data_IF_534572464565
#
_entry.id   IF_534572464565
#
_cell.length_a   1.000
_cell.length_b   1.000
_cell.length_c   1.000
_cell.angle_alpha   90.00
_cell.angle_beta   90.00
_cell.angle_gamma   90.00
#
_symmetry.space_group_name_H-M   'P 1'
#
loop_
_entity.id
_entity.type
_entity.pdbx_description
1 polymer ?
#
# COMPACT_ATOMS: atom_id res chain seq x y z
N UNK A 1 1.81 -8.48 -5.89
CA UNK A 1 1.28 -9.51 -7.36
C UNK A 1 2.14 -8.93 -8.78
N UNK A 2 1.77 -10.10 -9.59
CA UNK A 2 2.93 -9.77 -10.76
C UNK A 2 1.70 -10.66 -11.82
N UNK A 3 0.50 -9.67 -12.45
CA UNK A 3 -0.22 -9.93 -13.14
C UNK A 3 -0.25 -11.02 -14.65
N UNK A 4 0.80 -10.77 -14.92
CA UNK A 4 1.64 -11.56 -16.08
C UNK A 4 1.96 -12.97 -15.93
N UNK A 5 2.16 -13.16 -14.69
CA UNK A 5 2.50 -14.41 -14.10
C UNK A 5 1.73 -15.08 -13.31
N UNK A 6 0.37 -14.78 -13.44
CA UNK A 6 -0.74 -15.41 -12.73
C UNK A 6 -1.10 -16.74 -12.84
N UNK A 7 -1.07 -17.44 -12.96
CA UNK A 7 -1.54 -18.72 -13.68
C UNK A 7 -3.13 -18.93 -13.35
N UNK A 8 -3.72 -18.24 -12.24
CA UNK A 8 -5.01 -18.48 -11.63
C UNK A 8 -5.29 -19.28 -10.93
N UNK A 9 -4.15 -20.36 -10.14
CA UNK A 9 -4.52 -22.33 -9.71
C UNK A 9 -5.19 -21.86 -8.70
N UNK A 10 -4.86 -21.01 -7.88
CA UNK A 10 -6.18 -19.89 -6.69
C UNK A 10 -5.37 -20.46 -5.45
N UNK A 11 -4.39 -21.69 -4.82
CA UNK A 11 -3.69 -21.92 -4.17
C UNK A 11 -3.18 -20.52 -3.21
N UNK A 12 -2.87 -19.83 -3.91
CA UNK A 12 -2.59 -18.37 -3.18
C UNK A 12 -3.74 -18.05 -1.79
N UNK A 13 -5.04 -18.12 -2.88
CA UNK A 13 -5.94 -17.96 -2.16
C UNK A 13 -6.47 -18.73 -0.84
N UNK A 14 -6.30 -20.16 -1.16
CA UNK A 14 -6.51 -21.27 -0.32
C UNK A 14 -5.86 -20.97 0.89
N UNK A 15 -4.71 -20.87 0.79
CA UNK A 15 -3.95 -20.99 1.85
C UNK A 15 -3.72 -19.47 2.53
N UNK A 16 -4.07 -18.46 1.87
CA UNK A 16 -4.06 -17.18 2.91
C UNK A 16 -5.10 -17.01 4.46
N UNK A 17 -4.39 -17.33 5.28
CA UNK A 17 -5.10 -16.81 6.48
C UNK A 17 -6.01 -16.02 6.67
N UNK A 18 -6.00 -14.45 5.75
CA UNK A 18 -6.37 -13.19 5.88
C UNK A 18 -7.82 -13.17 4.82
N UNK A 19 -7.77 -14.50 4.09
CA UNK A 19 -8.72 -14.19 3.05
C UNK A 19 -8.45 -12.88 2.04
N UNK A 20 -7.42 -12.45 2.03
CA UNK A 20 -7.17 -11.31 1.12
C UNK A 20 -7.12 -11.34 -0.13
N UNK A 21 -6.75 -12.52 -0.61
CA UNK A 21 -6.22 -12.50 -2.42
C UNK A 21 -7.61 -12.96 -3.09
N UNK A 22 -8.29 -12.71 -4.13
CA UNK A 22 -9.79 -12.51 -4.87
C UNK A 22 -9.42 -13.13 -6.06
N UNK A 23 -10.05 -13.66 -6.68
CA UNK A 23 -9.88 -14.32 -8.14
C UNK A 23 -10.90 -13.12 -9.22
N UNK A 24 -10.36 -13.06 -10.27
CA UNK A 24 -11.37 -12.54 -11.23
C UNK A 24 -12.00 -13.48 -12.64
N UNK A 25 -13.30 -13.55 -11.85
CA UNK A 25 -13.74 -14.94 -12.35
C UNK A 25 -14.36 -14.38 -13.96
N UNK A 26 -14.49 -12.68 -13.99
CA UNK A 26 -15.53 -12.36 -14.85
C UNK A 26 -14.32 -11.51 -15.51
N UNK A 27 -14.57 -11.34 -17.07
CA UNK A 27 -13.98 -9.95 -17.74
C UNK A 27 -14.76 -8.66 -17.70
N UNK A 28 -14.52 -7.85 -16.79
CA UNK A 28 -15.39 -6.66 -16.51
C UNK A 28 -14.72 -5.68 -17.75
N UNK A 29 -13.86 -6.04 -17.69
CA UNK A 29 -13.01 -5.00 -18.70
C UNK A 29 -13.27 -5.05 -19.91
N UNK A 30 -13.35 -6.19 -20.73
CA UNK A 30 -13.50 -6.71 -22.34
C UNK A 30 -15.12 -5.95 -22.93
N UNK A 31 -15.74 -5.76 -22.33
CA UNK A 31 -16.99 -5.12 -22.41
C UNK A 31 -17.03 -3.42 -22.91
N UNK A 32 -16.24 -2.99 -21.86
CA UNK A 32 -15.81 -1.56 -22.05
C UNK A 32 -15.37 -1.15 -23.65
N UNK A 33 -16.35 -0.20 -24.18
CA UNK A 33 -16.03 0.77 -25.43
C UNK A 33 -14.96 1.45 -25.47
N UNK A 34 -14.50 2.12 -26.37
CA UNK A 34 -13.12 2.57 -26.37
C UNK A 34 -13.03 3.85 -25.76
N UNK A 35 -14.44 4.81 -25.54
CA UNK A 35 -14.33 5.68 -25.09
C UNK A 35 -14.00 5.16 -23.27
N UNK A 36 -14.28 4.32 -22.65
CA UNK A 36 -14.32 4.23 -21.71
C UNK A 36 -12.88 3.55 -21.29
N UNK A 37 -11.81 3.02 -22.62
CA UNK A 37 -10.81 2.87 -22.08
C UNK A 37 -10.02 4.04 -22.35
N UNK A 38 -10.27 5.24 -22.71
CA UNK A 38 -9.73 6.32 -22.85
C UNK A 38 -9.71 7.10 -20.93
N UNK A 39 -10.39 6.75 -20.26
CA UNK A 39 -10.97 7.13 -18.63
C UNK A 39 -9.53 6.16 -18.04
N UNK A 40 -9.07 4.91 -17.89
CA UNK A 40 -8.35 4.11 -17.94
C UNK A 40 -6.73 4.81 -17.56
N UNK A 41 -5.96 4.54 -16.30
CA UNK A 41 -4.67 5.49 -16.90
C UNK A 41 -3.72 4.00 -17.14
N UNK A 42 -3.29 4.43 -17.96
CA UNK A 42 -2.03 3.72 -18.99
C UNK A 42 -0.58 3.33 -18.01
N UNK A 43 -0.42 3.70 -17.42
CA UNK A 43 0.34 2.94 -16.17
C UNK A 43 -0.37 2.03 -15.51
N UNK A 44 -1.49 1.52 -15.07
CA UNK A 44 -2.03 0.62 -14.19
C UNK A 44 -2.65 -0.99 -15.13
N UNK A 45 -1.92 -1.97 -15.35
CA UNK A 45 -2.26 -3.36 -15.64
C UNK A 45 -4.10 -2.80 -15.15
N UNK A 46 -4.13 -3.49 -16.74
CA UNK A 46 -5.99 -3.78 -16.63
C UNK A 46 -5.76 -5.56 -16.46
N UNK A 47 -6.43 -5.52 -15.19
CA UNK A 47 -6.75 -7.39 -14.86
C UNK A 47 -7.58 -8.20 -15.85
N UNK A 48 -7.08 -8.83 -16.44
CA UNK A 48 -7.94 -9.81 -17.10
C UNK A 48 -8.87 -10.54 -16.32
N UNK A 49 -9.73 -11.48 -16.87
CA UNK A 49 -10.34 -13.31 -16.03
C UNK A 49 -9.30 -14.29 -15.67
N UNK A 50 -9.34 -14.51 -14.65
CA UNK A 50 -8.86 -15.82 -14.18
C UNK A 50 -6.95 -15.28 -13.40
N UNK A 51 -7.21 -13.98 -13.16
CA UNK A 51 -5.99 -13.38 -12.33
C UNK A 51 -5.99 -13.18 -11.21
N UNK A 52 -5.59 -13.78 -10.16
CA UNK A 52 -5.62 -13.12 -8.75
C UNK A 52 -5.17 -11.84 -8.13
N UNK A 53 -6.15 -10.98 -7.32
CA UNK A 53 -5.79 -9.63 -7.24
C UNK A 53 -5.45 -9.50 -5.40
N UNK A 54 -5.13 -8.58 -4.72
CA UNK A 54 -5.03 -8.44 -3.94
C UNK A 54 -4.61 -6.65 -3.54
N UNK A 55 -4.77 -6.49 -2.45
CA UNK A 55 -4.14 -5.06 -1.72
C UNK A 55 -2.49 -5.30 -2.03
N UNK A 56 -2.87 -3.71 -2.94
CA UNK A 56 -0.94 -3.86 -3.29
C UNK A 56 -0.36 -2.61 -2.41
N UNK A 57 -1.09 -1.69 -1.82
CA UNK A 57 -0.94 -0.45 -1.04
C UNK A 57 -0.67 0.39 -1.91
N UNK A 58 -1.27 0.22 -3.06
CA UNK A 58 -1.17 1.62 -4.05
C UNK A 58 0.07 2.02 -4.56
N UNK A 59 0.27 1.21 -5.07
CA UNK A 59 1.90 0.93 -5.98
C UNK A 59 2.19 1.74 -6.71
N UNK A 60 1.10 2.30 -7.71
CA UNK A 60 1.16 3.29 -8.93
C UNK A 60 1.09 4.49 -7.71
N UNK A 61 0.72 4.98 -6.79
CA UNK A 61 0.95 6.13 -6.04
C UNK A 61 2.22 6.18 -5.18
N UNK A 62 2.27 5.43 -5.15
CA UNK A 62 3.89 4.85 -4.20
C UNK A 62 5.30 5.35 -5.23
N UNK A 63 5.03 4.61 -6.62
CA UNK A 63 5.90 4.82 -7.51
C UNK A 63 5.52 6.54 -8.06
N UNK A 64 4.14 6.70 -8.19
CA UNK A 64 4.37 8.26 -8.57
C UNK A 64 5.27 9.43 -7.54
N UNK A 65 5.09 9.13 -6.53
CA UNK A 65 5.71 9.92 -5.26
C UNK A 65 7.26 9.89 -5.58
N UNK A 66 7.42 8.46 -5.66
CA UNK A 66 8.73 8.19 -5.67
C UNK A 66 9.60 9.10 -7.33
N UNK A 67 8.97 8.73 -8.03
CA UNK A 67 9.55 9.75 -9.22
C UNK A 67 9.46 11.41 -9.26
N UNK A 68 8.09 11.91 -8.12
CA UNK A 68 8.25 13.01 -8.43
C UNK A 68 9.19 13.78 -6.96
N UNK A 69 9.53 13.09 -5.93
CA UNK A 69 10.69 13.03 -5.01
C UNK A 69 12.09 13.85 -5.99
N UNK A 70 11.95 12.29 -6.49
CA UNK A 70 13.40 12.20 -7.41
C UNK A 70 13.89 13.19 -8.25
N UNK A 71 12.95 13.80 -9.25
CA UNK A 71 12.45 14.85 -9.83
C UNK A 71 12.60 16.20 -9.24
N UNK A 72 12.58 16.60 -8.35
CA UNK A 72 12.85 17.57 -7.49
C UNK A 72 14.36 17.24 -6.76
N UNK A 73 15.11 16.60 -6.32
CA UNK A 73 16.00 16.48 -6.28
C UNK A 73 16.86 16.47 -7.37
N UNK A 74 16.56 16.26 -8.13
CA UNK A 74 17.20 16.56 -9.61
C UNK A 74 17.32 17.77 -10.59
N UNK A 75 16.12 18.81 -9.64
CA UNK A 75 15.87 20.14 -10.18
C UNK A 75 16.57 21.04 -9.19
N UNK A 76 16.87 20.67 -8.14
CA UNK A 76 17.91 20.71 -7.12
C UNK A 76 19.33 21.35 -7.44
N UNK A 77 19.46 20.51 -8.19
CA UNK A 77 20.75 20.11 -8.94
C UNK A 77 20.65 20.60 -10.40
N UNK A 78 20.84 21.99 -11.09
CA UNK A 78 20.41 22.21 -12.27
C UNK A 78 22.13 22.08 -12.75
N UNK A 79 21.97 21.53 -14.18
CA UNK A 79 23.42 21.58 -14.99
C UNK A 79 24.40 20.24 -14.38
N UNK A 80 24.43 19.36 -13.90
CA UNK A 80 24.83 18.27 -13.20
C UNK A 80 24.43 16.80 -14.10
N UNK A 81 25.29 16.43 -14.65
CA UNK A 81 24.59 15.32 -15.46
C UNK A 81 23.96 13.98 -14.37
N UNK A 82 22.94 13.15 -14.44
CA UNK A 82 22.43 12.73 -13.52
C UNK A 82 23.64 11.42 -13.02
N UNK A 83 24.53 11.22 -13.60
CA UNK A 83 25.79 10.34 -12.82
C UNK A 83 26.17 10.97 -12.01
N UNK A 84 26.57 12.25 -11.97
CA UNK A 84 27.39 13.28 -10.92
C UNK A 84 26.50 13.71 -9.65
N UNK A 85 25.67 13.34 -9.93
CA UNK A 85 24.85 13.52 -8.55
C UNK A 85 24.44 12.80 -7.59
N UNK A 86 25.28 12.64 -6.77
CA UNK A 86 25.61 11.67 -5.28
C UNK A 86 24.80 12.01 -4.64
N UNK A 87 23.32 11.45 -5.26
CA UNK A 87 21.98 10.67 -4.53
C UNK A 87 22.76 10.00 -3.24
N UNK A 88 22.42 10.41 -1.94
CA UNK A 88 22.68 8.97 -1.02
C UNK A 88 21.46 8.10 -0.78
N UNK A 89 21.18 6.75 -0.65
CA UNK A 89 20.33 6.15 -0.20
C UNK A 89 19.35 6.80 0.70
N UNK A 90 19.89 7.69 1.62
CA UNK A 90 18.94 8.61 2.36
C UNK A 90 17.89 9.45 1.62
N UNK A 91 18.40 10.41 0.44
CA UNK A 91 17.85 11.07 0.00
C UNK A 91 16.79 10.25 -1.11
N UNK A 92 16.87 8.82 -0.80
CA UNK A 92 15.69 8.64 -2.12
C UNK A 92 14.74 7.77 -1.18
N UNK A 93 14.65 8.21 -0.27
CA UNK A 93 13.40 8.14 1.36
C UNK A 93 12.23 8.67 0.96
N UNK A 94 11.20 8.19 0.37
CA UNK A 94 9.99 9.02 0.57
C UNK A 94 9.75 9.58 1.71
N UNK A 95 10.02 11.22 2.45
CA UNK A 95 9.44 11.85 3.24
C UNK A 95 7.83 10.99 3.38
N UNK A 96 7.48 11.45 5.19
CA UNK A 96 6.31 11.09 5.54
C UNK A 96 5.45 11.70 5.22
N UNK A 97 4.09 10.84 4.83
CA UNK A 97 3.15 11.40 3.90
C UNK A 97 3.09 11.84 2.69
N UNK A 98 4.34 11.86 1.74
CA UNK A 98 4.72 11.99 0.54
C UNK A 98 3.65 11.45 -0.45
N UNK A 99 3.69 9.68 -0.32
CA UNK A 99 2.25 9.00 -0.59
C UNK A 99 1.82 8.80 0.38
N UNK A 100 0.33 8.80 -0.54
CA UNK A 100 -1.03 8.36 0.28
C UNK A 100 -1.78 7.48 -0.56
N UNK A 101 -2.52 6.32 0.32
CA UNK A 101 -2.95 5.43 -0.61
C UNK A 101 -4.65 5.94 -0.82
N UNK A 102 -4.95 5.54 -1.48
CA UNK A 102 -6.59 5.76 -2.34
C UNK A 102 -7.51 5.69 -0.22
N UNK A 103 -7.41 4.26 0.56
CA UNK A 103 -8.05 4.27 1.36
C UNK A 103 -8.13 5.57 2.11
N UNK A 104 -6.80 5.59 2.75
CA UNK A 104 -6.41 7.01 3.35
C UNK A 104 -7.17 7.99 2.89
N UNK A 105 -7.10 8.44 1.82
CA UNK A 105 -7.37 9.65 1.48
C UNK A 105 -9.05 9.83 1.07
N UNK A 106 -9.62 8.35 1.34
CA UNK A 106 -11.29 7.89 0.91
C UNK A 106 -11.72 8.33 2.53
N UNK A 107 -10.68 8.19 3.81
CA UNK A 107 -11.29 8.15 5.09
C UNK A 107 -11.57 8.96 5.83
N UNK A 108 -12.42 10.04 5.90
CA UNK A 108 -12.82 11.93 6.68
C UNK A 108 -12.21 11.75 7.74
N UNK A 109 -12.47 10.45 8.41
CA UNK A 109 -11.72 10.40 10.15
C UNK A 109 -10.18 10.71 10.51
N UNK A 110 -9.68 10.46 9.01
CA UNK A 110 -7.86 10.23 8.92
C UNK A 110 -7.69 8.98 10.01
N UNK A 111 -8.17 7.85 10.26
CA UNK A 111 -7.80 6.59 10.61
C UNK A 111 -7.00 5.82 10.07
N UNK A 112 -6.72 5.89 8.80
CA UNK A 112 -5.82 5.67 8.16
C UNK A 112 -4.41 6.07 8.19
N UNK A 113 -3.29 5.46 8.50
CA UNK A 113 -1.96 6.10 8.68
C UNK A 113 -0.96 5.14 7.57
N UNK A 114 -0.69 5.77 6.66
CA UNK A 114 0.38 4.95 6.17
C UNK A 114 1.57 5.50 5.77
N UNK A 115 3.08 4.49 5.55
CA UNK A 115 4.24 5.17 5.42
C UNK A 115 5.81 4.18 5.60
N UNK A 116 6.58 4.47 5.92
CA UNK A 116 8.02 3.44 5.86
C UNK A 116 7.52 2.90 7.24
N UNK A 117 7.66 1.49 7.33
CA UNK A 117 7.73 1.21 8.98
C UNK A 117 9.21 1.23 9.31
N UNK A 118 10.28 1.24 8.55
CA UNK A 118 11.70 1.45 8.29
C UNK A 118 11.96 2.62 9.17
N UNK A 119 11.30 3.83 8.82
CA UNK A 119 11.64 4.80 9.94
C UNK A 119 10.73 5.00 10.75
N UNK A 120 11.49 5.28 12.24
CA UNK A 120 11.24 5.08 13.48
C UNK A 120 10.46 6.54 13.86
N UNK A 121 10.77 7.44 12.62
CA UNK A 121 10.21 9.02 12.51
C UNK A 121 8.64 9.12 11.74
N UNK A 122 8.43 8.10 11.29
CA UNK A 122 7.59 7.78 10.63
C UNK A 122 5.71 7.96 11.50
N UNK A 123 5.06 8.46 10.91
CA UNK A 123 3.49 8.66 11.74
C UNK A 123 3.05 6.86 11.91
N UNK A 124 3.60 6.24 11.00
CA UNK A 124 3.00 4.61 10.67
C UNK A 124 3.89 4.02 12.07
N UNK A 125 5.22 4.29 12.10
CA UNK A 125 6.22 3.48 13.04
C UNK A 125 5.79 3.89 14.57
N UNK A 126 5.29 4.45 14.63
CA UNK A 126 4.90 5.72 16.13
C UNK A 126 3.88 4.93 16.14
N UNK A 127 2.48 4.97 15.45
CA UNK A 127 1.06 4.06 15.81
C UNK A 127 1.63 2.39 16.03
N UNK A 128 2.41 1.97 15.20
CA UNK A 128 2.49 0.70 15.56
C UNK A 128 3.66 0.21 16.83
N UNK A 129 4.08 1.05 17.61
CA UNK A 129 4.77 1.18 18.34
C UNK A 129 3.74 1.07 20.18
N UNK A 130 2.59 1.73 19.65
CA UNK A 130 1.31 2.06 20.89
C UNK A 130 1.41 0.75 21.59
N UNK A 131 0.84 0.78 23.03
CA UNK A 131 0.67 -0.86 23.79
C UNK A 131 -0.92 -1.23 22.80
N UNK A 132 -1.44 -0.45 22.84
CA UNK A 132 -2.78 -0.78 21.77
C UNK A 132 -2.66 -1.01 20.61
N UNK A 133 -1.51 -1.32 19.64
CA UNK A 133 -1.41 -1.90 18.55
C UNK A 133 -1.68 -3.19 18.36
N UNK A 134 -2.49 -4.12 17.38
CA UNK A 134 -2.60 -5.08 17.59
C UNK A 134 -2.04 -6.02 15.94
N UNK A 135 -1.68 -6.74 15.85
CA UNK A 135 -1.68 -7.80 14.28
C UNK A 135 -2.56 -9.10 14.19
N UNK A 136 -3.09 -8.72 13.23
CA UNK A 136 -4.31 -10.03 13.21
C UNK A 136 -3.34 -11.38 12.90
N UNK A 137 -4.01 -12.01 13.38
CA UNK A 137 -3.77 -13.70 13.56
C UNK A 137 -2.05 -13.54 13.86
N UNK A 138 -1.57 -13.05 14.94
CA UNK A 138 -0.15 -12.54 15.90
C UNK A 138 0.83 -14.13 15.97
N UNK A 139 -0.55 -15.17 16.13
CA UNK A 139 0.00 -16.63 16.48
C UNK A 139 0.62 -17.35 15.26
N UNK A 140 0.21 -17.13 14.29
CA UNK A 140 0.75 -17.84 13.11
C UNK A 140 2.25 -17.50 12.91
N UNK A 141 2.57 -16.07 13.30
CA UNK A 141 3.89 -15.85 13.00
C UNK A 141 4.03 -15.07 11.24
N UNK A 142 3.24 -14.67 10.94
CA UNK A 142 3.39 -14.47 9.37
C UNK A 142 3.30 -12.64 9.00
N UNK A 143 3.87 -11.85 10.07
CA UNK A 143 3.98 -10.77 10.25
C UNK A 143 3.03 -9.48 9.06
N UNK A 144 1.76 -9.35 9.34
CA UNK A 144 0.84 -8.82 7.86
C UNK A 144 1.57 -7.20 7.88
N UNK A 145 1.28 -6.22 7.17
CA UNK A 145 2.15 -4.99 7.35
C UNK A 145 1.01 -4.05 7.64
N UNK A 146 -0.34 -4.51 7.47
CA UNK A 146 -1.44 -3.64 8.08
C UNK A 146 -1.70 -4.32 9.90
N UNK A 147 -1.54 -3.33 10.44
CA UNK A 147 -1.85 -3.20 11.97
C UNK A 147 -3.03 -2.42 12.10
N UNK A 148 -3.36 -2.69 13.94
CA UNK A 148 -5.01 -1.88 14.43
C UNK A 148 -4.90 -1.66 15.73
N UNK A 149 -5.50 -0.63 15.82
CA UNK A 149 -5.17 0.19 17.15
C UNK A 149 -6.54 -0.10 17.69
N UNK A 150 -6.44 -0.93 18.92
CA UNK A 150 -7.54 -0.77 19.83
C UNK A 150 -8.33 0.43 20.08
N UNK A 151 -9.78 0.28 20.17
CA UNK A 151 -10.30 1.61 20.47
C UNK A 151 -9.45 1.62 22.11
N UNK A 152 -9.74 3.00 22.01
CA UNK A 152 -9.48 3.34 23.98
C UNK A 152 -11.07 3.27 24.80
N UNK A 153 -11.18 2.59 25.43
CA UNK A 153 -12.70 2.61 25.96
C UNK A 153 -12.26 2.51 27.34
N UNK A 154 -13.29 3.31 28.02
CA UNK A 154 -13.47 2.97 29.48
C UNK A 154 -13.95 1.85 29.96
N UNK A 155 -12.81 1.05 30.48
CA UNK A 155 -13.63 0.02 31.02
C UNK A 155 -14.27 0.05 32.09
N UNK A 156 -15.68 -1.02 31.88
CA UNK A 156 -16.72 -0.92 33.24
C UNK A 156 -15.73 -1.26 34.30
N UNK A 157 -15.77 -0.88 35.54
CA UNK A 157 -14.83 -1.63 36.80
C UNK A 157 -15.68 -2.70 37.19
N UNK A 158 -16.87 -2.70 37.06
CA UNK A 158 -18.06 -4.01 37.26
C UNK A 158 -17.97 -5.34 36.83
N UNK A 159 -17.18 -4.87 35.46
CA UNK A 159 -16.82 -6.27 34.46
C UNK A 159 -15.42 -6.79 34.82
N UNK A 160 -14.57 -6.83 35.56
CA UNK A 160 -13.15 -6.85 36.12
C UNK A 160 -13.34 -7.99 37.35
N UNK A 161 -14.19 -8.59 37.37
CA UNK A 161 -15.12 -9.78 38.44
C UNK A 161 -14.94 -10.58 37.87
#
# INVERSE_FOLDING_TARGET
>A
MVYARCWGTRYCATNCPYKARRFNFFDYAKASGEATRLQRNPNVTVRSRGVMEKCTYCVQMVERAKIRHKSRLMKEHPGQPSTSIHVTEKDLLLPDGAAQTACQLACPMGAITFGNVLDPAAAVSRAKSLPRHRSLLSSLGTDPGTGYLTPAGNPNPAMEA
#
